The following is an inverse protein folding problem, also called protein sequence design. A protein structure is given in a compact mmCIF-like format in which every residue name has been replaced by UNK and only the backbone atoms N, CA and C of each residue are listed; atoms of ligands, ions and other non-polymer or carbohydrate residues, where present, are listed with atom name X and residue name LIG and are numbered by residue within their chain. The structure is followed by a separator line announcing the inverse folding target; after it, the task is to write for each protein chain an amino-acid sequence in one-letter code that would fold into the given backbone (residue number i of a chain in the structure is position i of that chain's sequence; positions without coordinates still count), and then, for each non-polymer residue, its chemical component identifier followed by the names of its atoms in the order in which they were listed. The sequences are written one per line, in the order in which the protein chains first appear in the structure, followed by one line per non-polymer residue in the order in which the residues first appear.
data_IF_654310451549
#
_entry.id   IF_654310451549
#
_cell.length_a   1.000
_cell.length_b   1.000
_cell.length_c   1.000
_cell.angle_alpha   90.00
_cell.angle_beta   90.00
_cell.angle_gamma   90.00
#
_symmetry.space_group_name_H-M   'P 1'
#
loop_
_entity.id
_entity.type
_entity.pdbx_description
1 polymer ?
#
# COMPACT_ATOMS: atom_id res chain seq x y z
N UNK A 1 16.96 8.32 -14.43
CA UNK A 1 16.62 7.57 -13.47
C UNK A 1 17.01 6.24 -14.25
N UNK A 2 16.69 6.17 -15.37
CA UNK A 2 16.74 4.43 -16.34
C UNK A 2 17.98 4.26 -16.23
N UNK A 3 18.99 4.33 -16.44
CA UNK A 3 20.23 3.90 -16.35
C UNK A 3 20.81 3.52 -14.85
N UNK A 4 20.06 4.13 -13.47
CA UNK A 4 20.35 3.51 -12.17
C UNK A 4 19.32 2.73 -11.25
N UNK A 5 18.27 2.59 -12.31
CA UNK A 5 17.06 1.30 -12.01
C UNK A 5 17.96 0.17 -10.84
N UNK A 6 19.26 -0.68 -11.97
CA UNK A 6 19.75 -1.39 -11.10
C UNK A 6 20.35 -1.36 -9.42
N UNK A 7 21.12 -0.33 -9.27
CA UNK A 7 21.67 0.35 -8.41
C UNK A 7 20.75 0.69 -7.40
N UNK A 8 20.20 1.60 -7.93
CA UNK A 8 18.85 1.85 -7.13
C UNK A 8 17.75 0.69 -6.36
N UNK A 9 17.96 -0.45 -7.32
CA UNK A 9 16.92 -1.12 -6.43
C UNK A 9 17.90 -2.13 -5.31
N UNK A 10 19.32 -2.35 -5.24
CA UNK A 10 19.98 -2.89 -4.43
C UNK A 10 20.04 -1.65 -3.10
N UNK A 11 20.23 -0.51 -3.29
CA UNK A 11 20.14 0.84 -2.19
C UNK A 11 18.68 0.59 -1.60
N UNK A 12 17.62 0.09 -2.14
CA UNK A 12 16.45 0.09 -2.00
C UNK A 12 15.96 -1.25 -0.83
N UNK A 13 16.58 -2.60 -1.37
CA UNK A 13 16.87 -3.90 -0.43
C UNK A 13 17.74 -3.50 0.92
N UNK A 14 18.42 -3.02 0.61
CA UNK A 14 19.76 -2.70 1.35
C UNK A 14 18.88 -1.61 2.84
N UNK A 15 18.08 -0.91 2.34
CA UNK A 15 17.35 -0.02 3.31
C UNK A 15 16.37 -0.61 3.57
N UNK A 16 15.20 -1.45 2.93
CA UNK A 16 14.25 -2.43 3.58
C UNK A 16 14.74 -3.40 4.40
N UNK A 17 15.82 -4.26 4.46
CA UNK A 17 16.40 -5.10 5.36
C UNK A 17 16.92 -4.21 6.56
N UNK A 18 17.52 -3.19 6.24
CA UNK A 18 18.16 -2.33 7.58
C UNK A 18 16.73 -1.99 8.27
N UNK A 19 15.65 -2.04 7.84
CA UNK A 19 14.47 -1.73 8.35
C UNK A 19 13.25 -2.76 9.69
N UNK A 20 14.38 -4.08 9.08
CA UNK A 20 13.98 -5.00 9.49
C UNK A 20 12.74 -5.81 8.69
N UNK A 21 12.63 -5.62 7.27
CA UNK A 21 11.67 -6.78 6.72
C UNK A 21 12.50 -8.04 6.54
N UNK A 22 11.07 -8.86 7.47
CA UNK A 22 11.02 -9.85 8.04
C UNK A 22 11.06 -11.33 6.88
N UNK A 23 10.06 -10.60 6.65
CA UNK A 23 8.87 -11.93 5.67
C UNK A 23 9.64 -12.33 4.51
N UNK A 24 9.99 -11.50 3.68
CA UNK A 24 9.94 -11.77 2.18
C UNK A 24 11.58 -12.06 1.66
N UNK A 25 11.96 -12.70 0.99
CA UNK A 25 13.11 -13.27 0.41
C UNK A 25 13.51 -12.02 -0.37
N UNK A 26 14.91 -11.94 -0.38
CA UNK A 26 15.36 -10.81 -0.96
C UNK A 26 15.41 -10.20 -2.62
N UNK A 27 14.73 -11.87 -2.91
CA UNK A 27 14.86 -11.74 -4.45
C UNK A 27 13.37 -11.24 -4.75
N UNK A 28 12.28 -11.53 -3.77
CA UNK A 28 10.86 -10.68 -3.97
C UNK A 28 10.73 -9.26 -3.43
N UNK A 29 11.96 -8.98 -2.79
CA UNK A 29 12.26 -7.22 -2.15
C UNK A 29 12.95 -7.00 -3.53
N UNK A 30 13.44 -7.16 -4.17
CA UNK A 30 14.44 -6.79 -5.11
C UNK A 30 13.35 -6.48 -6.64
N UNK A 31 12.40 -7.76 -6.92
CA UNK A 31 11.80 -7.43 -8.14
C UNK A 31 10.52 -6.34 -7.81
N UNK A 32 10.03 -6.64 -6.50
CA UNK A 32 9.52 -5.22 -6.38
C UNK A 32 9.67 -4.15 -6.25
N UNK A 33 10.73 -3.72 -5.95
CA UNK A 33 11.70 -2.79 -5.90
C UNK A 33 12.17 -2.06 -7.50
N UNK A 34 12.34 -3.31 -8.38
CA UNK A 34 12.75 -3.10 -9.64
C UNK A 34 11.41 -2.12 -10.79
N UNK A 35 9.92 -3.23 -9.99
CA UNK A 35 9.11 -2.96 -11.03
C UNK A 35 8.53 -1.18 -10.17
N UNK A 36 8.69 -1.40 -9.23
CA UNK A 36 8.33 0.26 -9.00
C UNK A 36 9.15 1.28 -8.84
N UNK A 37 10.13 1.57 -9.32
CA UNK A 37 11.24 2.24 -9.56
C UNK A 37 11.06 2.21 -11.52
N UNK A 38 11.15 1.36 -12.29
CA UNK A 38 11.08 1.96 -13.68
C UNK A 38 9.19 2.28 -13.89
N UNK A 39 8.22 2.25 -12.93
CA UNK A 39 7.46 2.79 -12.91
C UNK A 39 7.56 4.44 -12.37
N UNK A 40 8.47 4.64 -11.56
CA UNK A 40 8.86 5.65 -11.61
C UNK A 40 9.52 6.84 -12.71
N UNK A 41 10.20 5.63 -13.07
CA UNK A 41 11.27 6.57 -13.82
C UNK A 41 10.79 6.87 -15.03
N UNK A 42 9.80 6.14 -15.79
CA UNK A 42 8.71 6.79 -16.97
C UNK A 42 7.48 7.51 -16.42
N UNK A 43 7.43 7.57 -15.29
CA UNK A 43 6.33 8.69 -14.91
C UNK A 43 6.79 10.18 -14.89
N UNK A 44 8.30 10.42 -14.37
CA UNK A 44 9.44 11.19 -14.56
C UNK A 44 9.18 11.41 -15.86
N UNK A 45 9.32 10.78 -16.32
CA UNK A 45 9.52 10.93 -18.30
C UNK A 45 8.53 11.37 -18.99
N UNK A 46 7.07 10.65 -18.17
CA UNK A 46 5.65 11.27 -19.00
C UNK A 46 5.55 12.57 -19.31
N UNK A 47 5.18 13.19 -20.18
CA UNK A 47 4.91 14.33 -20.79
C UNK A 47 3.51 14.63 -19.96
N UNK A 48 4.21 15.73 -19.42
CA UNK A 48 2.99 16.52 -18.06
C UNK A 48 2.66 17.93 -18.27
N UNK A 49 1.30 18.29 -18.71
CA UNK A 49 0.71 19.80 -18.75
C UNK A 49 1.21 20.69 -17.56
N UNK A 50 1.29 21.86 -17.25
CA UNK A 50 1.10 22.69 -16.40
C UNK A 50 0.38 22.36 -14.97
N UNK A 51 -0.72 22.23 -15.70
CA UNK A 51 -1.96 22.31 -14.91
C UNK A 51 -1.96 20.64 -14.27
N UNK A 52 -1.66 19.76 -14.55
CA UNK A 52 -1.15 18.47 -14.36
C UNK A 52 -0.31 18.15 -13.12
N UNK A 53 0.80 18.94 -13.40
CA UNK A 53 2.05 19.63 -12.73
C UNK A 53 1.41 19.76 -10.93
N UNK A 54 1.26 21.44 -11.04
CA UNK A 54 0.46 21.70 -10.41
C UNK A 54 -0.45 20.94 -9.46
N UNK A 55 -1.47 19.84 -9.79
CA UNK A 55 -2.35 18.99 -9.82
C UNK A 55 -2.03 18.09 -8.78
N UNK A 56 -0.63 17.46 -9.18
CA UNK A 56 0.05 16.13 -9.22
C UNK A 56 1.06 17.19 -7.57
N UNK A 57 1.58 18.01 -7.59
CA UNK A 57 2.38 19.32 -6.62
C UNK A 57 1.56 19.08 -5.40
N UNK A 58 0.01 19.26 -5.61
CA UNK A 58 -1.15 19.45 -4.36
C UNK A 58 -1.68 18.22 -3.84
N UNK A 59 -1.14 17.01 -4.42
CA UNK A 59 -1.39 15.99 -4.21
C UNK A 59 -3.04 15.23 -4.72
N UNK A 60 -3.33 16.37 -5.68
CA UNK A 60 -4.24 15.95 -6.68
C UNK A 60 -4.26 15.19 -7.25
N UNK A 61 -4.66 13.82 -7.33
CA UNK A 61 -4.31 12.70 -7.62
C UNK A 61 -4.82 12.49 -9.42
N UNK A 62 -3.80 13.13 -10.16
CA UNK A 62 -4.22 13.22 -11.86
C UNK A 62 -4.33 12.13 -12.30
N UNK A 63 -5.17 11.66 -13.70
CA UNK A 63 -5.24 10.61 -14.60
C UNK A 63 -4.21 10.36 -15.07
N UNK A 64 -2.86 11.52 -15.29
CA UNK A 64 -1.80 10.52 -16.16
C UNK A 64 -0.66 9.70 -15.47
N UNK A 65 -0.71 9.25 -14.41
CA UNK A 65 -0.38 8.68 -13.05
C UNK A 65 -0.52 7.19 -12.95
N UNK A 66 -1.29 6.45 -13.52
CA UNK A 66 -1.94 5.68 -13.23
C UNK A 66 -1.66 4.24 -13.02
N UNK A 67 -0.37 4.35 -14.26
CA UNK A 67 0.89 3.27 -13.74
C UNK A 67 1.53 3.53 -12.50
N UNK A 68 2.37 4.14 -12.48
CA UNK A 68 3.01 4.27 -11.03
C UNK A 68 2.18 4.55 -9.80
N UNK A 69 0.77 4.94 -9.64
CA UNK A 69 -0.05 4.51 -8.65
C UNK A 69 -0.26 3.11 -8.56
N UNK A 70 -0.85 2.27 -9.57
CA UNK A 70 -1.23 1.13 -9.33
C UNK A 70 0.18 -0.07 -8.69
N UNK A 71 1.48 0.52 -9.02
CA UNK A 71 2.68 -0.20 -8.40
C UNK A 71 2.73 0.17 -7.57
N UNK A 72 2.48 1.47 -6.68
CA UNK A 72 3.29 1.90 -5.27
C UNK A 72 1.43 1.37 -4.40
N UNK A 73 0.47 1.12 -5.01
CA UNK A 73 -0.95 0.47 -4.01
C UNK A 73 -0.20 -1.29 -4.06
N UNK A 74 0.41 -1.82 -5.06
CA UNK A 74 1.55 -3.27 -5.15
C UNK A 74 2.19 -3.71 -4.30
N UNK A 75 2.63 -2.03 -4.05
CA UNK A 75 4.47 -2.37 -3.35
C UNK A 75 3.31 -2.32 -1.53
N UNK A 76 2.34 -1.48 -1.66
CA UNK A 76 2.44 -1.13 -0.13
C UNK A 76 1.47 -2.56 0.35
N UNK A 77 0.74 -3.10 -0.52
CA UNK A 77 -0.19 -3.92 0.02
C UNK A 77 0.85 -5.31 0.58
N UNK A 78 2.08 -5.05 0.33
CA UNK A 78 3.12 -6.08 0.83
C UNK A 78 3.33 -5.87 2.02
N UNK A 79 3.19 -4.43 2.48
CA UNK A 79 4.12 -3.87 3.99
C UNK A 79 3.77 -4.50 5.29
N UNK A 80 2.79 -4.75 5.04
CA UNK A 80 1.77 -5.25 6.55
C UNK A 80 2.59 -6.68 6.65
N UNK A 81 2.87 -7.34 5.52
CA UNK A 81 3.36 -8.88 5.36
C UNK A 81 4.41 -9.08 5.53
N UNK A 82 5.58 -7.78 5.39
CA UNK A 82 7.17 -7.47 5.22
C UNK A 82 6.93 -7.20 7.26
N UNK A 83 6.24 -6.71 7.71
CA UNK A 83 6.21 -6.18 9.69
C UNK A 83 6.69 -4.70 9.13
N UNK A 84 6.51 -4.34 8.11
CA UNK A 84 6.29 -2.95 8.18
C UNK A 84 5.51 -1.69 9.00
N UNK A 85 5.90 -0.91 9.95
CA UNK A 85 5.47 0.05 10.13
C UNK A 85 4.94 0.97 9.03
N UNK A 86 3.76 2.37 9.25
CA UNK A 86 3.96 3.38 8.71
C UNK A 86 4.92 4.61 8.69
N UNK A 87 5.58 4.09 9.47
CA UNK A 87 7.58 5.16 9.71
C UNK A 87 7.98 4.70 8.77
N UNK A 88 7.95 3.47 9.37
CA UNK A 88 9.44 2.13 8.16
C UNK A 88 9.07 2.32 6.47
N UNK A 89 7.75 2.54 5.90
CA UNK A 89 7.36 2.97 4.84
C UNK A 89 7.80 4.51 4.37
N UNK A 90 7.45 5.38 5.29
CA UNK A 90 7.69 7.03 5.14
C UNK A 90 9.37 7.23 5.45
N UNK A 91 10.28 6.26 5.78
CA UNK A 91 11.54 6.19 6.00
C UNK A 91 12.16 5.48 4.78
N UNK A 92 11.63 4.33 4.05
CA UNK A 92 12.28 3.87 3.11
C UNK A 92 12.11 5.22 1.83
N UNK A 93 10.42 5.38 1.72
CA UNK A 93 10.64 6.71 0.73
C UNK A 93 11.82 7.58 0.68
N UNK A 94 11.77 8.02 2.09
CA UNK A 94 13.13 9.13 2.88
C UNK A 94 14.15 8.75 2.12
N UNK A 95 15.07 7.07 1.91
CA UNK A 95 16.06 6.93 1.51
C UNK A 95 15.84 6.58 0.41
N UNK A 96 15.15 6.45 -0.51
CA UNK A 96 15.07 6.31 -2.26
C UNK A 96 15.31 7.75 -2.14
N UNK A 97 14.64 9.39 -1.84
CA UNK A 97 14.72 10.38 -2.86
C UNK A 97 15.83 10.75 -2.13
N UNK A 98 16.56 10.46 -1.25
CA UNK A 98 17.92 10.63 -1.00
C UNK A 98 19.34 10.23 -1.97
N UNK A 99 19.07 8.59 -1.95
CA UNK A 99 20.07 7.69 -2.94
C UNK A 99 19.45 8.39 -4.36
N UNK A 100 18.33 8.57 -4.90
CA UNK A 100 18.29 9.20 -5.99
C UNK A 100 18.88 10.71 -6.14
N UNK A 101 18.75 11.49 -5.25
CA UNK A 101 19.35 12.72 -5.58
C UNK A 101 20.59 12.61 -5.39
N UNK A 102 21.36 11.74 -4.70
CA UNK A 102 22.70 12.03 -4.63
C UNK A 102 23.22 11.53 -5.29
N UNK A 103 22.84 10.47 -6.83
CA UNK A 103 23.41 9.97 -7.72
C UNK A 103 23.10 11.01 -8.99
N UNK A 104 22.00 12.16 -8.72
CA UNK A 104 22.18 13.18 -9.39
C UNK A 104 23.22 14.00 -9.28
N UNK A 105 23.87 14.10 -8.19
CA UNK A 105 24.49 14.89 -7.98
C UNK A 105 26.00 14.98 -8.20
N UNK A 106 25.91 13.58 -8.71
CA UNK A 106 27.23 13.15 -9.11
C UNK A 106 27.74 13.11 -10.10
N UNK A 107 26.75 13.09 -11.12
CA UNK A 107 26.61 13.47 -12.68
C UNK A 107 26.75 15.16 -12.83
N UNK A 108 27.86 15.32 -13.98
CA UNK A 108 28.73 16.60 -14.50
C UNK A 108 27.26 17.41 -14.64
N UNK A 109 26.98 18.56 -14.19
CA UNK A 109 26.32 19.23 -14.48
C UNK A 109 25.84 20.00 -15.99
N UNK A 110 27.13 20.07 -16.57
CA UNK A 110 26.83 20.42 -18.05
C UNK A 110 26.35 19.28 -19.28
N UNK A 111 26.18 17.56 -18.41
CA UNK A 111 25.95 16.70 -18.85
C UNK A 111 24.38 16.68 -19.83
N UNK A 112 23.32 17.40 -18.77
CA UNK A 112 22.11 17.37 -18.61
C UNK A 112 21.20 18.31 -18.74
N UNK A 113 20.60 19.53 -19.69
CA UNK A 113 19.60 20.47 -18.65
C UNK A 113 18.23 20.05 -18.29
N UNK A 114 17.97 18.59 -18.21
CA UNK A 114 16.90 18.59 -17.90
C UNK A 114 16.90 17.88 -16.69
N UNK A 115 17.70 18.13 -15.69
CA UNK A 115 18.09 17.55 -14.56
C UNK A 115 17.24 18.27 -13.35
N UNK A 116 17.25 19.44 -13.44
CA UNK A 116 16.49 20.67 -12.59
C UNK A 116 14.91 19.68 -12.80
N UNK A 117 14.75 20.10 -13.91
CA UNK A 117 13.15 19.22 -14.34
C UNK A 117 12.85 18.15 -13.46
N UNK A 118 13.77 16.86 -13.62
CA UNK A 118 13.48 15.95 -13.52
C UNK A 118 13.63 15.45 -11.89
N UNK A 119 14.59 16.21 -10.97
CA UNK A 119 14.59 16.49 -9.89
C UNK A 119 13.12 16.92 -9.56
N UNK A 120 12.72 17.63 -9.68
CA UNK A 120 10.92 18.19 -9.51
C UNK A 120 10.12 17.44 -9.51
N UNK A 121 10.01 16.72 -10.84
CA UNK A 121 9.51 15.48 -11.50
C UNK A 121 9.47 14.00 -10.18
N UNK A 122 10.95 14.21 -9.88
CA UNK A 122 11.10 13.00 -9.02
C UNK A 122 10.24 13.08 -7.20
N UNK A 123 10.39 14.72 -6.73
CA UNK A 123 9.76 14.79 -5.63
C UNK A 123 8.51 14.71 -5.82
N UNK A 124 7.33 14.96 -7.16
CA UNK A 124 6.01 14.58 -7.29
C UNK A 124 5.78 13.80 -7.53
N UNK A 125 6.72 12.43 -8.19
CA UNK A 125 6.19 10.99 -7.88
C UNK A 125 6.70 10.25 -6.71
N UNK A 126 7.60 10.73 -6.29
CA UNK A 126 7.59 10.52 -4.62
C UNK A 126 6.17 10.52 -3.71
N UNK A 127 5.98 11.76 -4.33
CA UNK A 127 4.84 12.72 -3.05
C UNK A 127 3.47 11.84 -3.52
N UNK A 128 3.20 11.84 -4.95
CA UNK A 128 1.94 11.24 -5.11
C UNK A 128 2.37 9.68 -4.19
N UNK A 129 3.37 8.69 -4.89
CA UNK A 129 3.73 7.32 -4.58
C UNK A 129 3.25 7.05 -2.54
N UNK A 130 4.14 8.26 -2.22
CA UNK A 130 3.99 8.14 -0.27
C UNK A 130 2.51 8.49 0.24
N UNK A 131 2.20 9.32 -0.86
CA UNK A 131 0.72 9.47 -0.46
C UNK A 131 -0.27 8.15 -0.90
N UNK A 132 -0.09 7.27 -1.64
CA UNK A 132 -1.01 6.19 -2.28
C UNK A 132 -1.21 5.60 -0.96
N UNK A 133 1.10 5.20 -1.08
CA UNK A 133 0.83 3.92 -0.14
C UNK A 133 0.55 4.00 1.75
N UNK A 134 0.63 5.50 2.07
CA UNK A 134 -0.16 5.52 2.90
C UNK A 134 -1.22 5.92 3.85
N UNK A 135 -2.57 5.97 2.45
CA UNK A 135 -3.82 5.81 2.45
C UNK A 135 -4.02 4.43 2.23
N UNK A 136 -3.35 3.47 1.84
CA UNK A 136 -3.58 2.34 1.34
C UNK A 136 -3.37 1.55 3.16
N UNK A 137 -1.97 1.82 3.94
CA UNK A 137 -1.43 1.09 4.72
C UNK A 137 -3.09 1.76 5.77
N UNK A 138 -3.57 2.75 6.06
CA UNK A 138 -4.35 3.35 6.78
C UNK A 138 -5.91 2.41 6.86
N UNK A 139 -6.18 2.42 4.93
CA UNK A 139 -7.72 1.29 4.95
C UNK A 139 -7.05 -0.01 5.43
N UNK A 140 -6.12 -0.40 5.60
CA UNK A 140 -5.83 -1.72 5.55
C UNK A 140 -6.05 -1.74 6.71
N UNK A 141 -5.25 -0.89 7.83
CA UNK A 141 -5.40 -1.08 9.52
C UNK A 141 -7.14 -1.12 9.42
N UNK A 142 -7.57 0.24 8.98
CA UNK A 142 -9.34 0.01 9.36
C UNK A 142 -9.96 -1.11 9.09
N UNK A 143 -9.66 -1.72 7.81
CA UNK A 143 -10.29 -3.38 7.48
C UNK A 143 -9.82 -4.42 8.83
N UNK A 144 -8.82 -4.35 8.93
CA UNK A 144 -8.14 -5.22 9.86
C UNK A 144 -8.89 -4.83 11.27
N UNK A 145 -9.24 -3.58 12.05
CA UNK A 145 -9.88 -3.49 13.32
C UNK A 145 -11.48 -3.75 13.35
N UNK A 146 -11.94 -3.62 11.84
CA UNK A 146 -13.24 -3.99 11.77
C UNK A 146 -13.33 -5.68 11.18
N UNK A 147 -12.54 -6.40 11.32
CA UNK A 147 -12.43 -7.84 11.41
C UNK A 147 -12.30 -8.42 12.71
N UNK A 148 -11.44 -7.63 13.07
CA UNK A 148 -11.22 -8.17 14.73
C UNK A 148 -12.48 -7.72 15.78
N UNK A 149 -13.30 -6.36 15.63
CA UNK A 149 -14.17 -6.21 15.84
C UNK A 149 -15.42 -7.09 15.55
N UNK A 150 -16.01 -7.25 14.13
CA UNK A 150 -16.66 -8.55 14.42
C UNK A 150 -16.11 -10.29 14.69
N UNK A 151 -14.78 -10.15 15.02
CA UNK A 151 -15.19 -11.73 15.62
C UNK A 151 -15.43 -11.80 17.21
N UNK A 152 -14.59 -10.56 17.78
CA UNK A 152 -15.01 -10.41 18.40
C UNK A 152 -16.44 -10.16 19.29
N UNK A 153 -17.31 -9.67 18.22
CA UNK A 153 -18.69 -9.72 18.25
C UNK A 153 -19.32 -10.62 18.33
N UNK A 154 -19.22 -11.73 17.02
CA UNK A 154 -19.45 -13.31 17.56
C UNK A 154 -19.15 -14.31 18.08
N UNK A 155 -17.76 -13.36 18.66
CA UNK A 155 -17.70 -14.80 19.89
C UNK A 155 -18.44 -14.57 21.26
N UNK A 156 -18.99 -13.36 21.40
CA UNK A 156 -19.82 -12.21 22.57
C UNK A 156 -21.07 -13.40 22.40
N UNK A 157 -21.63 -13.62 21.39
CA UNK A 157 -23.30 -14.16 21.46
C UNK A 157 -23.02 -15.44 21.74
N UNK A 158 -24.13 -15.82 23.32
CA UNK A 158 -24.33 -16.92 23.48
C UNK A 158 -25.12 -17.59 22.56
N UNK A 159 -24.33 -19.06 22.76
CA UNK A 159 -25.66 -20.23 21.72
C UNK A 159 -26.70 -19.87 22.38
N UNK A 160 -27.78 -19.47 22.01
CA UNK A 160 -29.10 -19.64 21.68
C UNK A 160 -29.49 -21.14 22.11
N UNK A 161 -29.69 -21.61 22.92
CA UNK A 161 -30.12 -22.89 23.34
C UNK A 161 -31.30 -22.77 23.23
N UNK A 162 -32.06 -23.34 21.99
CA UNK A 162 -33.55 -23.45 21.22
C UNK A 162 -34.18 -24.39 22.49
N UNK A 163 -34.88 -23.84 23.34
CA UNK A 163 -35.87 -25.14 24.12
C UNK A 163 -36.59 -25.55 23.08
N UNK A 164 -36.84 -27.11 22.76
CA UNK A 164 -37.22 -28.04 22.55
C UNK A 164 -38.53 -27.80 22.82
N UNK A 165 -39.86 -26.80 21.76
CA UNK A 165 -41.20 -26.93 21.99
C UNK A 165 -41.81 -28.04 21.64
N UNK A 166 -41.55 -29.22 22.42
CA UNK A 166 -41.63 -30.60 22.01
C UNK A 166 -43.07 -31.38 23.35
N UNK A 167 -44.12 -30.22 24.01
CA UNK A 167 -44.65 -30.38 24.62
C UNK A 167 -46.20 -29.84 24.46
N UNK A 168 -46.95 -29.63 23.37
CA UNK A 168 -48.15 -29.11 23.18
C UNK A 168 -48.70 -29.62 21.91
N UNK A 169 -49.15 -31.08 21.67
CA UNK A 169 -50.03 -31.80 21.18
C UNK A 169 -50.34 -33.02 21.78
N UNK A 170 -50.26 -32.71 22.99
CA UNK A 170 -51.02 -34.44 23.73
C UNK A 170 -52.46 -33.48 24.31
N UNK A 171 -53.41 -33.05 24.33
CA UNK A 171 -54.67 -32.66 25.10
C UNK A 171 -55.63 -32.14 23.82
N UNK A 172 -55.73 -32.52 22.96
CA UNK A 172 -57.00 -32.36 22.10
C UNK A 172 -57.72 -32.71 21.18
N UNK A 173 -57.46 -34.27 21.62
CA UNK A 173 -58.24 -35.24 21.17
C UNK A 173 -58.93 -36.55 21.98
N UNK A 174 -60.07 -36.26 22.09
CA UNK A 174 -61.28 -36.69 23.60
C UNK A 174 -61.79 -36.58 24.63
N UNK A 175 -62.93 -35.93 24.37
CA UNK A 175 -63.79 -35.14 24.32
C UNK A 175 -65.02 -36.14 24.26
N UNK A 176 -66.09 -36.35 24.48
CA UNK A 176 -67.60 -37.33 24.03
C UNK A 176 -67.53 -38.76 24.57
N UNK A 177 -67.63 -39.46 25.09
CA UNK A 177 -68.98 -39.00 26.39
C UNK A 177 -69.96 -40.41 26.77
N UNK A 178 -70.92 -40.84 27.84
CA UNK A 178 -70.69 -41.87 28.73
C UNK A 178 -72.15 -42.60 28.54
N UNK A 179 -72.56 -43.23 30.16
CA UNK A 179 -73.39 -43.62 30.64
C UNK A 179 -73.25 -45.51 30.19
#
# INVERSE_FOLDING_TARGET
MDANVETLAIDWVDQAQRLGATTLSARALDASARRFLKALARDIRDAQSDAQQIAKGRGERPLNASNVTREARRHADDHPAQGFSLNDVITEYRALRTSVARRWLSIDPNEDPRRLTELVRLDEAVDQTLSEAVERYAAGLELNLHRLAATHAAARRPALTIPTVAAENRRRVGVYLPD
#
